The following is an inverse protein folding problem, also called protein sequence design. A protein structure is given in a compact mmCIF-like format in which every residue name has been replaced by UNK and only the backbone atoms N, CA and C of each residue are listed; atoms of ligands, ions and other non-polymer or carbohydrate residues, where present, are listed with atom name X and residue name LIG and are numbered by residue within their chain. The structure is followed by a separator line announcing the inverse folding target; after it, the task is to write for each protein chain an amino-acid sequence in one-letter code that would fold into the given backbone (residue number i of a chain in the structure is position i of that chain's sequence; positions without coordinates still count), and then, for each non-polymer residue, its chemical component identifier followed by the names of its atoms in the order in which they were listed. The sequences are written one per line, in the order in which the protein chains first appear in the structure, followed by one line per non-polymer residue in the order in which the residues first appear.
data_IF_124952979635
#
_entry.id   IF_124952979635
#
_cell.length_a   1.000
_cell.length_b   1.000
_cell.length_c   1.000
_cell.angle_alpha   90.00
_cell.angle_beta   90.00
_cell.angle_gamma   90.00
#
_symmetry.space_group_name_H-M   'P 1'
#
loop_
_entity.id
_entity.type
_entity.pdbx_description
1 polymer ?
#
# COMPACT_ATOMS: atom_id res chain seq x y z
N UNK A 1 20.91 62.12 4.29
CA UNK A 1 22.34 61.37 3.70
C UNK A 1 22.35 60.20 4.64
N UNK A 2 22.33 59.33 3.62
CA UNK A 2 23.21 58.29 3.00
C UNK A 2 23.60 57.12 4.07
N UNK A 3 24.06 56.03 3.32
CA UNK A 3 23.67 55.74 2.11
C UNK A 3 24.04 53.99 2.34
N UNK A 4 23.75 52.64 2.32
CA UNK A 4 23.79 51.55 1.54
C UNK A 4 24.60 50.35 2.15
N UNK A 5 23.76 49.09 2.35
CA UNK A 5 24.00 47.89 1.83
C UNK A 5 23.94 46.51 3.09
N UNK A 6 22.83 46.01 2.17
CA UNK A 6 23.00 44.92 1.54
C UNK A 6 23.74 43.61 2.36
N UNK A 7 23.64 42.36 2.50
CA UNK A 7 22.29 41.36 1.66
C UNK A 7 23.01 40.12 2.64
N UNK A 8 21.43 39.25 2.79
CA UNK A 8 21.66 37.33 2.74
C UNK A 8 22.58 36.84 3.57
N UNK A 9 21.90 36.14 4.88
CA UNK A 9 22.40 34.71 4.58
C UNK A 9 21.17 33.78 4.89
N UNK A 10 20.19 33.05 4.05
CA UNK A 10 19.15 32.23 4.13
C UNK A 10 19.25 31.29 4.85
N UNK A 11 18.64 31.01 6.09
CA UNK A 11 18.51 29.78 6.75
C UNK A 11 17.66 28.50 5.75
N UNK A 12 18.38 27.77 5.55
CA UNK A 12 17.50 26.99 4.12
C UNK A 12 17.52 25.73 5.59
N UNK A 13 16.04 26.16 5.66
CA UNK A 13 15.04 25.04 6.02
C UNK A 13 14.86 23.90 4.73
N UNK A 14 15.12 23.11 4.40
CA UNK A 14 14.83 22.28 2.90
C UNK A 14 13.17 22.77 2.96
N UNK A 15 12.94 23.59 2.14
CA UNK A 15 11.26 23.53 1.85
C UNK A 15 11.02 22.19 0.73
N UNK A 16 10.33 21.39 1.85
CA UNK A 16 9.73 19.80 1.10
C UNK A 16 8.55 20.76 0.11
N UNK A 17 8.98 21.38 -0.69
CA UNK A 17 8.05 21.07 -2.01
C UNK A 17 7.67 19.70 -2.29
N UNK A 18 6.57 19.62 -2.38
CA UNK A 18 6.12 17.97 -2.91
C UNK A 18 5.13 17.30 -1.77
N UNK A 19 4.16 17.80 -1.33
CA UNK A 19 3.01 17.28 -0.84
C UNK A 19 1.84 17.25 -1.71
N UNK A 20 1.43 16.09 -2.34
CA UNK A 20 0.33 15.48 -3.11
C UNK A 20 -1.24 15.70 -2.15
N UNK A 21 -2.13 16.43 -2.74
CA UNK A 21 -3.31 16.31 -1.85
C UNK A 21 -4.11 15.82 -2.92
N UNK A 22 -4.89 15.14 -1.95
CA UNK A 22 -6.00 14.35 -2.89
C UNK A 22 -7.37 15.06 -2.32
N UNK A 23 -8.17 15.61 -3.14
CA UNK A 23 -9.39 16.27 -2.57
C UNK A 23 -10.55 15.51 -3.09
N UNK A 24 -11.41 15.19 -2.32
CA UNK A 24 -12.75 13.80 -2.77
C UNK A 24 -13.54 14.56 -1.50
N UNK A 25 -14.81 13.75 -1.70
CA UNK A 25 -15.99 13.98 -0.63
C UNK A 25 -16.75 12.45 -0.06
N UNK A 26 -16.64 12.50 1.08
CA UNK A 26 -17.65 11.18 1.57
C UNK A 26 -18.72 10.61 0.70
N UNK A 27 -19.41 10.95 0.02
CA UNK A 27 -19.52 9.88 -0.65
C UNK A 27 -18.97 9.33 -1.73
N UNK A 28 -18.02 10.47 -2.40
CA UNK A 28 -16.99 9.12 -3.42
C UNK A 28 -15.90 8.02 -2.44
N UNK A 29 -15.84 8.57 -1.42
CA UNK A 29 -14.94 7.37 -0.35
C UNK A 29 -16.30 5.98 0.28
N UNK A 30 -17.36 6.62 0.59
CA UNK A 30 -17.97 5.31 0.85
C UNK A 30 -18.25 4.62 -0.23
N UNK A 31 -18.52 5.08 -1.74
CA UNK A 31 -19.19 4.21 -2.85
C UNK A 31 -17.36 3.89 -3.15
N UNK A 32 -16.53 4.00 -3.21
CA UNK A 32 -15.25 3.14 -3.35
C UNK A 32 -15.07 2.68 -2.57
N UNK A 33 -15.20 2.02 -1.13
CA UNK A 33 -15.41 1.74 -0.18
C UNK A 33 -16.41 0.65 -0.30
N UNK A 34 -17.64 0.81 -1.51
CA UNK A 34 -18.91 -0.54 -1.88
C UNK A 34 -19.76 -0.19 -0.36
N UNK A 35 -19.58 0.73 -0.11
CA UNK A 35 -20.45 0.89 1.07
C UNK A 35 -21.59 2.02 1.13
N UNK A 36 -22.10 2.55 -0.51
CA UNK A 36 -22.72 3.09 -1.08
C UNK A 36 -24.01 3.29 -0.68
N UNK A 37 -24.86 2.39 -0.13
CA UNK A 37 -26.09 2.04 0.00
C UNK A 37 -26.50 2.19 1.54
N UNK A 38 -25.34 2.53 2.41
CA UNK A 38 -25.41 2.32 4.13
C UNK A 38 -26.02 3.78 4.53
N UNK A 39 -27.05 4.65 4.75
CA UNK A 39 -27.07 5.57 4.96
C UNK A 39 -27.08 5.45 6.77
N UNK A 40 -26.57 4.98 7.19
CA UNK A 40 -27.12 4.45 9.11
C UNK A 40 -26.37 6.10 9.67
N UNK A 41 -26.35 6.60 10.63
CA UNK A 41 -25.67 7.67 11.62
C UNK A 41 -24.16 7.35 11.89
N UNK A 42 -23.95 5.70 11.98
CA UNK A 42 -23.08 5.44 11.82
C UNK A 42 -21.66 5.32 10.90
N UNK A 43 -22.80 5.25 9.74
CA UNK A 43 -21.88 4.98 8.37
C UNK A 43 -21.17 6.73 8.15
N UNK A 44 -22.06 7.62 8.95
CA UNK A 44 -21.82 9.16 8.61
C UNK A 44 -20.52 9.74 9.09
N UNK A 45 -20.24 9.26 10.41
CA UNK A 45 -18.80 9.30 11.01
C UNK A 45 -17.89 8.62 10.21
N UNK A 46 -18.41 7.20 10.04
CA UNK A 46 -16.87 6.07 9.14
C UNK A 46 -15.76 6.70 8.92
N UNK A 47 -16.65 7.32 7.77
CA UNK A 47 -15.34 7.92 6.94
C UNK A 47 -14.18 8.18 7.70
N UNK A 48 -14.71 9.70 8.25
CA UNK A 48 -13.67 10.61 9.15
C UNK A 48 -12.64 9.75 10.20
N UNK A 49 -13.78 8.92 10.75
CA UNK A 49 -13.00 8.01 11.90
C UNK A 49 -12.03 7.07 11.41
N UNK A 50 -11.98 6.48 10.04
CA UNK A 50 -11.25 5.86 9.23
C UNK A 50 -10.11 6.62 8.75
N UNK A 51 -10.39 7.66 8.26
CA UNK A 51 -9.34 8.63 7.86
C UNK A 51 -8.30 8.81 9.22
N UNK A 52 -9.10 9.49 10.07
CA UNK A 52 -8.17 9.57 11.43
C UNK A 52 -7.53 8.44 11.75
N UNK A 53 -7.64 7.13 11.77
CA UNK A 53 -7.28 5.80 12.24
C UNK A 53 -5.93 5.94 11.39
N UNK A 54 -6.23 6.38 10.13
CA UNK A 54 -5.31 5.71 9.46
C UNK A 54 -4.42 6.87 9.27
N UNK A 55 -4.59 8.31 9.58
CA UNK A 55 -3.56 8.97 9.96
C UNK A 55 -2.70 8.87 11.01
N UNK A 56 -3.27 8.38 12.48
CA UNK A 56 -2.58 7.75 13.46
C UNK A 56 -2.26 6.62 13.34
N UNK A 57 -1.96 5.98 11.80
CA UNK A 57 -1.27 4.76 11.46
C UNK A 57 0.56 5.06 11.33
N UNK A 58 1.08 4.44 12.02
CA UNK A 58 2.35 4.59 11.36
C UNK A 58 3.01 3.84 10.49
N UNK A 59 3.95 4.10 9.63
CA UNK A 59 4.77 3.18 8.57
C UNK A 59 6.34 3.17 9.45
N UNK A 60 6.40 1.78 9.51
CA UNK A 60 8.01 1.85 10.27
C UNK A 60 8.53 0.86 8.62
N UNK A 61 9.90 1.36 8.27
CA UNK A 61 10.31 0.62 7.38
C UNK A 61 12.11 0.39 7.77
N UNK A 62 12.61 -0.30 7.78
CA UNK A 62 13.48 -1.30 8.15
C UNK A 62 14.77 -1.48 7.39
N UNK A 63 15.65 -1.09 6.30
CA UNK A 63 16.73 -1.48 5.97
C UNK A 63 17.96 -1.92 6.78
N UNK A 64 19.09 -2.41 6.25
CA UNK A 64 20.01 -2.48 6.67
C UNK A 64 21.11 -1.14 7.29
N UNK A 65 20.35 -0.22 6.69
CA UNK A 65 21.66 1.13 6.64
C UNK A 65 20.22 2.40 7.44
N UNK A 66 18.97 2.01 7.28
CA UNK A 66 18.30 3.43 7.37
C UNK A 66 16.90 2.63 8.26
N UNK A 67 16.08 3.55 9.38
CA UNK A 67 15.26 3.13 10.13
C UNK A 67 14.05 4.55 9.06
N UNK A 68 13.28 4.16 8.68
CA UNK A 68 12.22 5.04 8.27
C UNK A 68 10.68 4.93 9.13
N UNK A 69 10.64 6.16 9.90
CA UNK A 69 8.82 5.77 10.67
C UNK A 69 8.36 7.46 9.91
N UNK A 70 7.04 6.93 9.34
CA UNK A 70 6.61 8.36 9.00
C UNK A 70 4.89 8.02 9.20
N UNK A 71 3.99 8.59 9.01
CA UNK A 71 2.35 8.42 9.29
C UNK A 71 2.14 8.55 7.95
N UNK A 72 0.60 7.17 7.87
CA UNK A 72 0.33 6.68 6.64
C UNK A 72 -0.10 8.04 5.51
N UNK A 73 -1.10 8.51 6.29
CA UNK A 73 -1.72 10.02 5.23
C UNK A 73 -0.94 11.63 6.74
N UNK A 74 -0.57 12.18 6.30
CA UNK A 74 -0.36 13.68 6.26
C UNK A 74 -1.42 14.82 7.02
N UNK A 75 -1.90 15.82 6.76
CA UNK A 75 -2.95 16.67 7.33
C UNK A 75 -3.82 16.19 6.38
N UNK A 76 -5.26 16.17 7.03
CA UNK A 76 -6.69 15.53 6.89
C UNK A 76 -7.30 17.09 7.38
N UNK A 77 -8.01 17.55 6.22
CA UNK A 77 -9.33 18.49 6.52
C UNK A 77 -10.31 18.59 5.66
N UNK A 78 -11.56 19.35 6.29
CA UNK A 78 -13.05 18.85 5.95
C UNK A 78 -13.33 20.28 6.07
N UNK A 79 -14.37 20.62 4.83
CA UNK A 79 -14.83 21.16 4.47
C UNK A 79 -16.21 21.71 5.12
N UNK A 80 -16.45 21.79 6.49
CA UNK A 80 -17.89 21.47 6.80
C UNK A 80 -19.21 22.34 5.91
N UNK A 81 -19.19 23.16 5.40
CA UNK A 81 -19.67 23.89 4.17
C UNK A 81 -19.99 23.11 3.03
N UNK A 82 -18.75 23.02 2.35
CA UNK A 82 -18.95 22.01 0.93
C UNK A 82 -19.10 20.39 1.29
N UNK A 83 -18.30 19.84 2.45
CA UNK A 83 -18.39 18.66 2.54
C UNK A 83 -17.09 17.89 2.03
N UNK A 84 -15.97 18.73 1.59
CA UNK A 84 -14.86 18.62 0.65
C UNK A 84 -14.02 18.44 1.56
N UNK A 85 -13.34 17.12 1.43
CA UNK A 85 -12.60 16.04 2.46
C UNK A 85 -10.80 16.34 1.69
N UNK A 86 -9.77 17.07 2.44
CA UNK A 86 -9.03 16.98 1.59
C UNK A 86 -7.95 16.12 2.63
N UNK A 87 -6.87 14.99 1.58
CA UNK A 87 -5.59 14.32 2.58
C UNK A 87 -4.42 14.30 1.84
N UNK A 88 -3.94 14.79 2.73
CA UNK A 88 -2.58 15.28 2.35
C UNK A 88 -1.82 13.62 2.74
N UNK A 89 -0.47 13.82 1.34
CA UNK A 89 0.45 12.55 1.03
C UNK A 89 2.07 13.46 0.79
N UNK A 90 2.35 12.91 1.94
CA UNK A 90 4.12 13.33 2.17
C UNK A 90 4.53 12.96 1.23
N UNK A 91 5.51 14.01 0.32
CA UNK A 91 6.44 13.53 -0.03
C UNK A 91 7.42 12.34 -0.52
N UNK A 92 7.92 11.74 0.94
CA UNK A 92 8.51 10.57 1.14
C UNK A 92 7.74 9.65 0.64
N UNK A 93 6.66 9.65 1.34
CA UNK A 93 5.27 8.38 1.31
C UNK A 93 5.34 8.24 -0.10
N UNK A 94 4.90 8.74 -0.87
CA UNK A 94 4.77 9.20 -2.80
C UNK A 94 5.87 8.12 -3.39
N UNK A 95 6.97 8.75 -2.64
CA UNK A 95 8.65 7.55 -3.77
C UNK A 95 8.40 6.37 -3.18
N UNK A 96 7.89 5.80 -1.70
CA UNK A 96 7.85 4.48 -1.53
C UNK A 96 6.29 3.52 -2.15
N UNK A 97 5.86 4.49 -2.83
CA UNK A 97 4.62 3.99 -3.48
C UNK A 97 4.69 3.86 -5.41
N UNK A 98 6.16 4.29 -5.16
CA UNK A 98 6.42 4.48 -6.83
C UNK A 98 6.72 3.37 -7.91
N UNK A 99 7.74 2.37 -6.83
CA UNK A 99 8.26 1.53 -7.75
C UNK A 99 7.48 0.10 -7.84
N UNK A 100 6.53 -0.42 -7.07
CA UNK A 100 5.74 -1.54 -7.57
C UNK A 100 4.60 -1.29 -7.01
N UNK A 101 3.54 -1.47 -8.26
CA UNK A 101 2.13 -1.32 -7.91
C UNK A 101 1.37 -2.52 -8.44
N UNK A 102 1.21 -3.19 -7.25
CA UNK A 102 -0.20 -4.28 -7.30
C UNK A 102 -1.73 -3.32 -7.83
N UNK A 103 -1.83 -3.23 -8.78
CA UNK A 103 -2.93 -3.07 -9.37
C UNK A 103 -3.89 -3.77 -8.72
N UNK A 104 -5.17 -3.77 -7.93
CA UNK A 104 -6.09 -4.37 -7.04
C UNK A 104 -7.59 -3.46 -8.04
N UNK A 105 -8.08 -4.92 -7.98
CA UNK A 105 -9.34 -4.12 -8.79
C UNK A 105 -10.21 -3.95 -7.42
N UNK A 106 -10.46 -2.87 -7.78
CA UNK A 106 -11.32 -2.03 -6.29
C UNK A 106 -13.06 -2.67 -6.57
N UNK A 107 -13.61 -2.48 -7.99
CA UNK A 107 -14.64 -2.50 -8.49
C UNK A 107 -15.18 -4.41 -7.72
N UNK A 108 -14.38 -5.00 -8.23
CA UNK A 108 -14.34 -6.74 -7.52
C UNK A 108 -14.34 -6.77 -6.27
N UNK A 109 -12.86 -5.81 -5.71
CA UNK A 109 -13.06 -6.17 -4.25
C UNK A 109 -14.53 -5.58 -3.47
N UNK A 110 -14.81 -4.87 -3.81
CA UNK A 110 -16.21 -3.91 -3.31
C UNK A 110 -17.21 -4.86 -3.23
N UNK A 111 -17.75 -5.59 -4.25
CA UNK A 111 -18.60 -7.12 -4.47
C UNK A 111 -18.42 -7.72 -3.28
N UNK A 112 -17.33 -8.08 -2.87
CA UNK A 112 -16.84 -8.89 -1.17
C UNK A 112 -17.70 -8.90 -0.45
N UNK A 113 -18.45 -7.27 0.12
CA UNK A 113 -18.93 -7.21 1.39
C UNK A 113 -18.06 -6.91 2.35
N UNK A 114 -18.38 -7.68 3.56
CA UNK A 114 -18.10 -7.58 4.81
C UNK A 114 -16.82 -8.60 5.23
N UNK A 115 -16.61 -9.65 4.20
CA UNK A 115 -15.55 -10.87 3.99
C UNK A 115 -14.18 -10.66 4.23
N UNK A 116 -13.63 -10.13 5.55
CA UNK A 116 -12.48 -9.42 5.70
C UNK A 116 -11.40 -10.82 5.04
N UNK A 117 -11.96 -11.42 5.26
CA UNK A 117 -10.74 -12.97 4.88
C UNK A 117 -11.23 -13.45 2.91
N UNK A 118 -12.22 -12.66 2.51
CA UNK A 118 -11.99 -12.78 1.01
C UNK A 118 -11.64 -11.75 0.42
N UNK A 119 -11.71 -10.58 1.26
CA UNK A 119 -10.91 -8.98 0.89
C UNK A 119 -9.59 -9.42 0.62
N UNK A 120 -8.92 -10.06 2.15
CA UNK A 120 -7.47 -10.14 1.81
C UNK A 120 -7.05 -11.38 1.26
N UNK A 121 -7.80 -12.22 0.54
CA UNK A 121 -7.85 -13.22 -0.21
C UNK A 121 -7.63 -12.87 -1.48
N UNK A 122 -8.50 -12.09 -2.18
CA UNK A 122 -8.58 -11.18 -3.54
C UNK A 122 -7.03 -10.34 -3.65
N UNK A 123 -6.98 -9.97 -2.38
CA UNK A 123 -5.29 -8.83 -2.73
C UNK A 123 -4.12 -9.72 -2.96
N UNK A 124 -4.15 -10.65 -1.69
CA UNK A 124 -3.09 -11.61 -2.12
C UNK A 124 -3.00 -12.02 -3.07
N UNK A 125 -3.94 -12.59 -3.64
CA UNK A 125 -4.20 -13.53 -4.89
C UNK A 125 -3.94 -12.52 -6.28
N UNK A 126 -4.32 -11.27 -6.24
CA UNK A 126 -4.07 -10.13 -7.01
C UNK A 126 -2.51 -10.26 -7.58
N UNK A 127 -1.57 -9.75 -6.39
CA UNK A 127 -0.75 -9.47 -6.62
C UNK A 127 0.52 -11.21 -6.96
N UNK A 128 -0.23 -12.37 -7.00
CA UNK A 128 0.52 -13.33 -7.39
C UNK A 128 1.15 -13.54 -8.76
N UNK A 129 1.86 -13.96 -9.08
CA UNK A 129 2.66 -14.15 -10.63
C UNK A 129 0.95 -14.93 -11.47
N UNK A 130 1.32 -14.10 -12.77
CA UNK A 130 -0.13 -14.51 -14.05
C UNK A 130 0.69 -16.31 -14.28
N UNK A 131 1.91 -16.47 -14.75
CA UNK A 131 2.44 -17.30 -15.61
C UNK A 131 3.08 -18.68 -14.51
N UNK A 132 2.90 -18.28 -13.05
CA UNK A 132 2.85 -19.83 -12.30
C UNK A 132 2.30 -19.74 -11.65
N UNK A 133 1.50 -20.79 -11.24
CA UNK A 133 0.61 -21.80 -10.03
C UNK A 133 1.59 -21.82 -8.63
N UNK A 134 1.60 -21.28 -7.45
CA UNK A 134 2.11 -21.81 -6.84
C UNK A 134 0.95 -22.19 -5.65
N UNK A 135 0.79 -23.37 -4.69
CA UNK A 135 0.15 -24.29 -4.01
C UNK A 135 0.88 -23.76 -3.09
N UNK A 136 -0.34 -23.19 -2.51
CA UNK A 136 -0.26 -21.94 -0.92
C UNK A 136 -0.61 -23.05 0.11
N UNK A 137 0.29 -23.60 0.71
CA UNK A 137 0.37 -24.02 2.41
C UNK A 137 -1.08 -23.14 3.22
N UNK A 138 -2.01 -23.98 3.70
CA UNK A 138 -3.20 -23.35 4.23
C UNK A 138 -2.54 -22.75 5.56
N UNK A 139 -1.31 -23.10 6.27
CA UNK A 139 -1.02 -23.03 7.77
C UNK A 139 0.21 -21.35 7.55
N UNK A 140 0.28 -21.46 5.98
CA UNK A 140 1.36 -20.54 5.62
C UNK A 140 0.42 -19.20 5.44
N UNK A 141 -0.56 -19.60 4.64
CA UNK A 141 -2.00 -18.36 4.30
C UNK A 141 -2.54 -17.85 5.64
N UNK A 142 -2.38 -19.04 7.24
CA UNK A 142 -3.01 -18.45 7.87
C UNK A 142 -2.21 -17.48 8.84
N UNK A 143 -0.51 -17.86 8.85
CA UNK A 143 -0.10 -16.57 9.34
C UNK A 143 0.24 -15.30 8.58
N UNK A 144 -0.03 -15.22 7.52
CA UNK A 144 -0.02 -14.26 6.70
C UNK A 144 -0.82 -13.45 6.67
N UNK A 145 -2.18 -13.96 6.58
CA UNK A 145 -3.47 -13.10 7.13
C UNK A 145 -3.58 -12.36 8.35
N UNK A 146 -2.60 -13.08 9.38
CA UNK A 146 -2.98 -12.95 10.64
C UNK A 146 -4.21 -13.25 11.49
N UNK A 147 -4.75 -14.33 10.82
CA UNK A 147 -6.15 -14.64 11.90
C UNK A 147 -5.93 -15.22 13.39
N UNK A 148 -6.83 -15.15 14.14
CA UNK A 148 -6.55 -15.74 15.52
C UNK A 148 -7.46 -16.99 15.62
N UNK A 149 -8.12 -17.53 14.18
CA UNK A 149 -8.97 -18.26 14.41
C UNK A 149 -8.06 -19.64 14.54
N UNK A 150 -8.64 -21.09 15.06
CA UNK A 150 -8.12 -21.86 14.98
C UNK A 150 -8.02 -22.76 13.39
N UNK A 151 -6.77 -22.96 13.29
CA UNK A 151 -6.15 -23.67 11.83
C UNK A 151 -7.33 -24.36 11.45
N UNK A 152 -8.11 -25.59 11.61
CA UNK A 152 -9.78 -26.11 11.18
C UNK A 152 -10.96 -25.01 10.90
N UNK A 153 -11.36 -23.83 11.87
CA UNK A 153 -11.95 -23.20 11.39
C UNK A 153 -11.56 -22.02 10.32
N UNK A 154 -10.53 -21.63 10.32
CA UNK A 154 -9.93 -20.84 9.22
C UNK A 154 -9.69 -21.73 7.89
N UNK A 155 -9.07 -23.02 8.08
CA UNK A 155 -9.66 -23.67 6.61
C UNK A 155 -11.34 -23.89 6.01
N UNK A 156 -12.13 -23.90 7.05
CA UNK A 156 -13.50 -23.57 6.23
C UNK A 156 -13.70 -22.33 5.40
N UNK A 157 -13.28 -21.13 6.59
CA UNK A 157 -13.78 -19.82 6.46
C UNK A 157 -12.58 -19.77 4.69
N UNK A 158 -11.53 -20.39 4.88
CA UNK A 158 -10.76 -20.19 3.69
C UNK A 158 -11.18 -20.34 2.24
N UNK A 159 -11.96 -21.68 2.44
CA UNK A 159 -12.63 -22.29 1.68
C UNK A 159 -14.69 -21.57 1.12
N UNK A 160 -15.05 -20.66 2.13
CA UNK A 160 -16.07 -19.81 1.58
C UNK A 160 -15.82 -18.43 1.05
N UNK A 161 -14.24 -18.12 1.62
CA UNK A 161 -13.49 -16.80 0.91
C UNK A 161 -13.31 -16.92 -0.89
N UNK A 162 -12.46 -18.06 -0.81
CA UNK A 162 -11.98 -18.67 -2.33
C UNK A 162 -13.31 -19.01 -3.18
N UNK A 163 -14.68 -19.45 -2.59
CA UNK A 163 -15.51 -20.13 -3.22
C UNK A 163 -16.45 -18.75 -3.26
N UNK A 164 -16.16 -17.52 -2.79
CA UNK A 164 -16.82 -15.84 -3.46
C UNK A 164 -16.15 -15.50 -4.49
N UNK A 165 -14.33 -15.74 -4.76
CA UNK A 165 -13.81 -15.29 -5.93
C UNK A 165 -13.81 -16.02 -6.92
N UNK A 166 -14.87 -16.79 -7.20
CA UNK A 166 -15.62 -17.23 -8.43
C UNK A 166 -16.70 -16.94 -8.61
N UNK A 167 -17.43 -16.05 -8.02
CA UNK A 167 -18.85 -15.95 -8.19
C UNK A 167 -18.53 -14.03 -8.54
N UNK A 168 -19.71 -13.78 -9.21
CA UNK A 168 -20.19 -12.22 -9.65
C UNK A 168 -19.96 -11.90 -11.10
N UNK A 169 -19.85 -10.70 -11.63
CA UNK A 169 -19.75 -10.19 -13.12
C UNK A 169 -18.35 -10.70 -13.35
N UNK A 170 -17.19 -10.58 -12.05
CA UNK A 170 -15.63 -10.49 -12.66
C UNK A 170 -15.11 -11.51 -11.78
N UNK A 171 -15.04 -12.88 -12.01
CA UNK A 171 -14.70 -13.73 -10.88
C UNK A 171 -13.37 -13.32 -11.00
N UNK A 172 -12.32 -13.38 -9.91
CA UNK A 172 -11.09 -13.29 -9.77
C UNK A 172 -10.50 -14.65 -10.13
N UNK A 173 -11.20 -15.88 -9.33
CA UNK A 173 -10.85 -17.20 -9.85
C UNK A 173 -11.66 -17.90 -10.47
N UNK A 174 -11.01 -18.43 -11.77
CA UNK A 174 -11.63 -19.38 -12.35
C UNK A 174 -11.65 -21.19 -11.72
N UNK A 175 -10.73 -21.53 -10.88
CA UNK A 175 -11.23 -22.71 -10.48
C UNK A 175 -10.01 -22.95 -9.00
N UNK A 176 -10.06 -23.65 -7.93
CA UNK A 176 -9.36 -23.48 -7.02
C UNK A 176 -9.80 -24.94 -6.30
N UNK A 177 -8.69 -25.45 -5.40
CA UNK A 177 -9.33 -26.76 -4.32
C UNK A 177 -8.32 -26.67 -3.50
N UNK A 178 -8.39 -27.71 -2.34
CA UNK A 178 -7.40 -27.59 -1.17
C UNK A 178 -6.75 -29.33 -1.42
N UNK A 179 -6.25 -28.97 -1.66
CA UNK A 179 -5.32 -30.39 -1.96
C UNK A 179 -5.01 -31.37 -0.72
N UNK A 180 -4.55 -32.81 -1.07
CA UNK A 180 -3.73 -34.04 0.00
C UNK A 180 -3.19 -32.97 1.12
N UNK A 181 -1.90 -31.98 0.74
CA UNK A 181 -1.43 -31.72 1.65
C UNK A 181 -1.26 -30.38 2.21
N UNK A 182 -2.90 -30.15 2.29
CA UNK A 182 -3.30 -29.02 2.52
C UNK A 182 -2.89 -27.23 2.11
N UNK A 183 -2.59 -27.33 0.96
CA UNK A 183 -2.55 -26.44 0.21
C UNK A 183 -3.34 -26.04 -0.90
N UNK A 184 -4.06 -24.48 -0.78
CA UNK A 184 -4.37 -23.67 -1.64
C UNK A 184 -4.32 -23.86 -2.84
N UNK A 185 -4.62 -24.30 -3.88
CA UNK A 185 -4.46 -24.32 -5.72
C UNK A 185 -5.69 -24.12 -6.40
N UNK A 186 -4.75 -22.73 -6.84
CA UNK A 186 -6.25 -21.79 -7.43
C UNK A 186 -5.54 -21.72 -9.03
N UNK A 187 -6.50 -21.72 -9.78
CA UNK A 187 -6.16 -20.48 -11.05
C UNK A 187 -7.20 -19.57 -11.21
N UNK A 188 -6.58 -18.17 -11.87
CA UNK A 188 -7.11 -17.02 -11.79
C UNK A 188 -7.20 -16.38 -12.97
N UNK A 189 -7.49 -15.42 -13.23
CA UNK A 189 -8.13 -14.71 -14.65
C UNK A 189 -6.35 -13.42 -14.65
N UNK A 190 -6.21 -12.99 -15.32
CA UNK A 190 -5.00 -12.23 -16.10
C UNK A 190 -4.97 -10.86 -14.71
N UNK A 191 -4.22 -10.71 -13.98
CA UNK A 191 -4.19 -9.29 -13.44
C UNK A 191 -3.23 -8.51 -13.69
N UNK A 192 -3.32 -7.45 -13.29
CA UNK A 192 -1.70 -5.97 -13.83
C UNK A 192 -1.14 -6.39 -12.55
N UNK A 193 -0.32 -7.40 -12.83
CA UNK A 193 0.88 -7.52 -12.00
C UNK A 193 1.94 -7.37 -12.69
N UNK A 194 2.76 -6.36 -12.34
CA UNK A 194 4.33 -5.89 -12.72
C UNK A 194 5.01 -6.71 -12.00
N UNK A 195 5.75 -7.64 -12.52
CA UNK A 195 7.09 -8.17 -11.90
C UNK A 195 8.14 -7.78 -12.26
N UNK A 196 8.80 -6.81 -11.61
CA UNK A 196 9.85 -5.79 -12.34
C UNK A 196 10.40 -7.07 -12.87
N UNK A 197 11.39 -7.38 -13.91
CA UNK A 197 12.63 -7.79 -14.88
C UNK A 197 13.82 -7.82 -13.36
N UNK A 198 14.37 -8.95 -13.52
CA UNK A 198 15.67 -8.96 -12.92
C UNK A 198 16.83 -7.87 -12.91
N UNK A 199 16.34 -6.84 -14.45
CA UNK A 199 17.23 -6.09 -14.38
C UNK A 199 16.84 -4.79 -14.26
N UNK A 200 16.17 -4.54 -13.47
CA UNK A 200 15.64 -4.11 -12.87
C UNK A 200 16.16 -3.83 -11.64
N UNK A 201 16.42 -4.85 -11.16
CA UNK A 201 17.49 -5.25 -9.75
C UNK A 201 18.90 -4.88 -9.85
N UNK A 202 19.04 -5.24 -11.22
CA UNK A 202 20.30 -4.89 -11.74
C UNK A 202 20.71 -3.74 -11.84
N UNK A 203 20.19 -2.63 -12.11
CA UNK A 203 20.31 -1.30 -12.00
C UNK A 203 20.19 -0.36 -10.66
N UNK A 204 19.14 -1.01 -9.69
CA UNK A 204 19.37 -0.78 -8.18
C UNK A 204 20.00 -1.25 -7.61
N UNK A 205 21.12 -2.44 -7.94
CA UNK A 205 22.52 -2.83 -7.31
C UNK A 205 23.74 -2.00 -7.94
N UNK A 206 23.07 -1.60 -9.00
CA UNK A 206 24.37 -0.75 -9.61
C UNK A 206 24.32 0.52 -9.07
N UNK A 207 23.40 1.19 -8.77
CA UNK A 207 23.36 2.56 -8.51
C UNK A 207 23.59 2.56 -6.85
N UNK A 208 23.29 1.18 -5.63
CA UNK A 208 23.92 1.02 -4.82
C UNK A 208 25.54 0.89 -4.81
N UNK A 209 25.74 0.39 -6.24
CA UNK A 209 27.76 0.36 -5.86
C UNK A 209 28.05 1.82 -6.73
N UNK A 210 27.30 3.00 -7.44
CA UNK A 210 27.75 3.89 -7.68
C UNK A 210 28.12 4.91 -6.11
N UNK A 211 27.00 5.07 -5.28
CA UNK A 211 26.72 5.37 -4.08
C UNK A 211 27.83 5.15 -3.16
N UNK A 212 27.79 4.06 -3.30
CA UNK A 212 29.61 3.09 -2.67
C UNK A 212 30.88 4.11 -2.80
N UNK A 213 30.93 4.02 -4.29
CA UNK A 213 32.16 4.46 -5.36
C UNK A 213 32.37 6.06 -4.61
N UNK A 214 31.01 7.01 -5.31
CA UNK A 214 31.14 8.39 -4.21
C UNK A 214 31.22 8.34 -3.18
N UNK A 215 31.13 7.45 -2.01
CA UNK A 215 31.31 8.03 -0.60
C UNK A 215 32.76 8.00 -0.42
N UNK A 216 33.15 6.97 -1.19
CA UNK A 216 35.26 5.78 -0.82
C UNK A 216 35.53 6.91 -1.62
N UNK A 217 35.23 7.88 -2.25
CA UNK A 217 35.57 9.21 -3.47
C UNK A 217 35.96 10.05 -1.98
N UNK A 218 34.96 10.60 -1.54
CA UNK A 218 34.67 11.61 -0.48
C UNK A 218 35.50 11.09 0.37
N UNK A 219 35.45 10.12 1.60
CA UNK A 219 36.50 9.67 2.85
C UNK A 219 37.69 9.58 2.03
N UNK A 220 38.12 9.60 0.82
CA UNK A 220 39.65 9.39 0.61
C UNK A 220 40.05 11.28 0.43
N UNK A 221 39.05 12.08 -0.10
CA UNK A 221 39.30 13.56 -0.20
C UNK A 221 39.78 13.99 1.25
N UNK A 222 38.93 13.55 1.53
CA UNK A 222 39.08 13.82 2.96
C UNK A 222 40.56 13.55 4.07
N UNK A 223 40.86 12.65 3.65
CA UNK A 223 42.27 12.22 4.21
C UNK A 223 43.53 12.86 3.32
N UNK A 224 43.16 13.22 2.41
CA UNK A 224 44.63 14.35 1.46
C UNK A 224 44.29 15.30 2.33
N UNK A 225 43.67 15.99 2.68
CA UNK A 225 43.66 17.30 3.48
C UNK A 225 43.80 17.31 4.68
N UNK A 226 44.33 16.53 5.46
CA UNK A 226 44.72 16.12 6.94
C UNK A 226 46.58 16.12 6.60
#
# INVERSE_FOLDING_TARGET
MALLLEQHAASGAPELEGQQQLVTNRRKLLDAAGKRDDTSRTMRCWVWDTLTELQAGQIELRTKRQRFSDSLLGALTMDETTGAISIAIEARMIDLLRDEVAVINLKRKATLGRSQLALWLHDFISTQSNDKAFPWPLKELHRLCGSSLALPQFRQRLRTAAARLTKGADPLLTAWHVDQHDRLVYTKIRTLVILLPDQAKASQLAASRHDQEVEAAKAQRRRVLL
#
